data_IF_244910814263
#
_entry.id   IF_244910814263
#
_cell.length_a   1.000
_cell.length_b   1.000
_cell.length_c   1.000
_cell.angle_alpha   90.00
_cell.angle_beta   90.00
_cell.angle_gamma   90.00
#
_symmetry.space_group_name_H-M   'P 1'
#
loop_
_entity.id
_entity.type
_entity.pdbx_description
1 polymer ?
#
# COMPACT_ATOMS: atom_id res chain seq x y z
N UNK A 1 -18.06 -16.66 -10.76
CA UNK A 1 -17.92 -15.34 -11.57
C UNK A 1 -16.06 -15.66 -11.48
N UNK A 2 -15.13 -15.59 -12.43
CA UNK A 2 -13.54 -15.85 -12.55
C UNK A 2 -13.09 -14.52 -12.11
N UNK A 3 -12.67 -14.46 -11.11
CA UNK A 3 -12.12 -12.97 -10.44
C UNK A 3 -11.14 -12.83 -11.39
N UNK A 4 -11.25 -11.35 -11.90
CA UNK A 4 -9.74 -10.29 -12.56
C UNK A 4 -8.48 -10.68 -11.85
N UNK A 5 -7.69 -11.21 -12.26
CA UNK A 5 -6.09 -11.26 -11.94
C UNK A 5 -5.53 -10.15 -12.37
N UNK A 6 -4.31 -9.76 -12.01
CA UNK A 6 -3.49 -8.95 -12.32
C UNK A 6 -2.77 -9.33 -13.62
N UNK A 7 -2.74 -8.57 -14.98
CA UNK A 7 -2.26 -8.70 -16.71
C UNK A 7 -1.15 -7.66 -16.32
N UNK A 8 -0.01 -8.46 -16.80
CA UNK A 8 1.48 -7.87 -16.63
C UNK A 8 1.60 -7.71 -17.57
N UNK A 9 1.43 -8.37 -18.96
CA UNK A 9 2.01 -9.30 -20.34
C UNK A 9 2.94 -8.22 -21.34
N UNK A 10 1.71 -6.85 -21.14
CA UNK A 10 2.11 -6.26 -22.36
C UNK A 10 3.30 -4.95 -21.47
N UNK A 11 3.57 -5.15 -19.89
CA UNK A 11 4.76 -4.44 -19.65
C UNK A 11 6.10 -5.28 -19.51
N UNK A 12 5.83 -6.83 -19.14
CA UNK A 12 6.67 -7.20 -19.08
C UNK A 12 7.38 -7.92 -20.78
N UNK A 13 6.71 -7.30 -22.19
CA UNK A 13 7.60 -6.90 -22.90
C UNK A 13 8.68 -6.21 -23.31
N UNK A 14 8.59 -5.35 -22.20
CA UNK A 14 9.89 -4.54 -22.48
C UNK A 14 10.68 -4.83 -20.97
N UNK A 15 9.89 -5.41 -20.25
CA UNK A 15 10.84 -5.87 -18.87
C UNK A 15 10.35 -6.98 -18.31
N UNK A 16 11.32 -8.29 -18.66
CA UNK A 16 10.88 -9.43 -18.38
C UNK A 16 11.50 -9.95 -17.10
N UNK A 17 12.05 -9.30 -16.24
CA UNK A 17 13.31 -9.77 -15.13
C UNK A 17 12.34 -9.35 -14.18
N UNK A 18 11.72 -8.26 -14.53
CA UNK A 18 10.89 -7.86 -13.19
C UNK A 18 9.76 -8.53 -12.66
N UNK A 19 9.49 -8.84 -11.53
CA UNK A 19 8.73 -10.19 -10.93
C UNK A 19 7.42 -9.62 -10.98
N UNK A 20 6.44 -10.68 -10.81
CA UNK A 20 4.92 -10.61 -10.78
C UNK A 20 4.31 -9.62 -9.47
N UNK A 21 5.09 -10.26 -8.16
CA UNK A 21 5.16 -9.91 -6.86
C UNK A 21 5.43 -8.73 -6.74
N UNK A 22 6.34 -8.18 -7.36
CA UNK A 22 6.78 -6.55 -7.33
C UNK A 22 6.26 -5.66 -7.84
N UNK A 23 5.16 -6.33 -8.92
CA UNK A 23 4.83 -5.12 -9.90
C UNK A 23 2.93 -5.25 -9.20
N UNK A 24 2.72 -6.26 -8.55
CA UNK A 24 1.40 -6.39 -7.90
C UNK A 24 1.73 -5.45 -6.85
N UNK A 25 2.30 -5.50 -5.74
CA UNK A 25 3.17 -4.69 -4.43
C UNK A 25 2.83 -3.18 -5.17
N UNK A 26 3.46 -2.79 -6.66
CA UNK A 26 4.10 -1.74 -6.89
C UNK A 26 2.85 -1.20 -7.31
N UNK A 27 1.98 -1.50 -8.06
CA UNK A 27 0.73 -1.25 -7.99
C UNK A 27 -0.40 -1.07 -6.36
N UNK A 28 -0.24 -1.76 -5.80
CA UNK A 28 -0.98 -1.53 -4.39
C UNK A 28 -0.31 -0.24 -3.75
N UNK A 29 1.25 -0.46 -3.53
CA UNK A 29 1.96 1.01 -3.30
C UNK A 29 1.72 2.29 -4.21
N UNK A 30 1.43 2.52 -5.13
CA UNK A 30 0.76 3.61 -5.97
C UNK A 30 -0.17 3.88 -5.68
N UNK A 31 -1.57 3.00 -5.86
CA UNK A 31 -2.69 3.64 -4.90
C UNK A 31 -2.43 3.96 -3.80
N UNK A 32 -1.87 3.79 -2.89
CA UNK A 32 -2.20 5.17 -1.45
C UNK A 32 -1.10 6.14 -2.17
N UNK A 33 0.45 5.69 -2.25
CA UNK A 33 1.40 7.38 -2.32
C UNK A 33 1.69 7.71 -3.96
N UNK A 34 1.17 7.25 -4.32
CA UNK A 34 1.50 7.46 -5.99
C UNK A 34 0.26 7.94 -6.40
N UNK A 35 0.55 9.07 -7.49
CA UNK A 35 -0.30 10.58 -8.26
C UNK A 35 -0.34 10.18 -9.48
N UNK A 36 -1.47 10.01 -10.51
CA UNK A 36 -1.23 10.39 -11.71
C UNK A 36 -1.63 12.08 -12.21
N UNK A 37 -0.61 12.74 -12.32
CA UNK A 37 -0.70 14.37 -12.34
C UNK A 37 -0.75 14.66 -13.56
N UNK A 38 -1.96 15.28 -13.90
CA UNK A 38 -2.01 16.48 -15.43
C UNK A 38 -1.57 17.68 -14.92
N UNK A 39 -0.58 18.50 -15.03
CA UNK A 39 -0.55 19.72 -14.71
C UNK A 39 -1.03 21.24 -16.01
N UNK A 40 -1.36 22.03 -15.11
CA UNK A 40 -2.44 23.08 -15.90
C UNK A 40 -1.81 23.51 -17.34
N UNK A 41 -0.70 22.89 -17.57
CA UNK A 41 -0.13 22.93 -19.12
C UNK A 41 -0.50 22.04 -20.24
N UNK A 42 -0.87 21.01 -19.48
CA UNK A 42 -1.31 19.67 -19.92
C UNK A 42 -0.56 18.50 -20.07
N UNK A 43 0.54 18.77 -19.24
CA UNK A 43 1.66 17.72 -19.28
C UNK A 43 1.17 16.84 -17.95
N UNK A 44 1.40 15.28 -18.94
CA UNK A 44 1.50 13.92 -17.36
C UNK A 44 2.52 13.91 -17.08
N UNK A 45 2.44 13.42 -15.57
CA UNK A 45 3.24 13.27 -15.03
C UNK A 45 2.74 12.21 -13.66
N UNK A 46 3.88 11.05 -13.70
CA UNK A 46 3.72 10.05 -12.97
C UNK A 46 4.15 10.29 -11.35
N UNK A 47 4.00 10.39 -10.13
CA UNK A 47 5.23 10.45 -9.08
C UNK A 47 4.41 9.86 -7.96
N UNK A 48 5.42 9.37 -7.10
CA UNK A 48 5.48 8.08 -5.82
C UNK A 48 5.90 9.51 -4.83
N UNK A 49 5.50 9.90 -3.72
CA UNK A 49 6.23 10.53 -2.90
C UNK A 49 6.07 9.96 -1.51
N UNK A 50 7.32 10.17 -1.04
CA UNK A 50 7.68 9.06 0.30
C UNK A 50 8.63 10.21 1.39
N UNK A 51 8.60 9.90 2.32
CA UNK A 51 9.83 10.32 3.39
C UNK A 51 11.08 10.07 3.20
N UNK A 52 12.23 11.08 3.50
CA UNK A 52 12.85 10.38 3.57
C UNK A 52 13.36 9.73 3.96
N UNK A 53 13.27 8.75 4.95
CA UNK A 53 13.63 7.74 5.38
C UNK A 53 13.24 6.42 4.65
N UNK A 54 12.52 6.83 3.83
CA UNK A 54 12.11 5.60 2.52
C UNK A 54 12.95 6.02 1.64
N UNK A 55 13.78 6.97 1.26
CA UNK A 55 14.08 6.82 0.31
C UNK A 55 14.84 6.38 -0.64
N UNK A 56 14.81 4.91 -0.14
CA UNK A 56 16.02 3.87 -0.67
C UNK A 56 14.81 3.34 -1.57
N UNK A 57 13.32 2.96 -1.24
CA UNK A 57 11.96 2.77 -1.76
C UNK A 57 12.18 2.81 -2.88
N UNK A 58 11.99 4.04 -2.82
CA UNK A 58 12.38 5.22 -4.39
C UNK A 58 13.18 4.49 -5.09
N UNK A 59 14.18 4.30 -4.91
CA UNK A 59 15.76 4.20 -5.84
C UNK A 59 15.22 2.30 -6.43
N UNK A 60 14.46 1.81 -5.30
CA UNK A 60 13.72 0.08 -5.74
C UNK A 60 13.40 0.37 -6.58
N UNK A 61 12.21 1.34 -7.17
CA UNK A 61 11.15 1.42 -7.54
C UNK A 61 12.10 1.38 -9.33
N UNK A 62 12.97 2.35 -9.55
CA UNK A 62 13.27 3.30 -10.43
C UNK A 62 14.17 1.99 -11.13
N UNK A 63 14.60 1.48 -10.04
CA UNK A 63 15.83 0.21 -10.53
C UNK A 63 15.03 -1.26 -10.99
N UNK A 64 13.97 -1.12 -10.03
CA UNK A 64 12.63 -2.91 -10.60
C UNK A 64 12.18 -2.40 -12.07
N UNK A 65 12.22 -0.80 -12.09
CA UNK A 65 11.34 -0.62 -13.34
C UNK A 65 12.31 0.07 -14.40
N UNK A 66 13.47 0.04 -14.28
CA UNK A 66 14.49 0.39 -15.56
C UNK A 66 14.44 1.88 -15.95
N UNK A 67 13.49 2.82 -15.79
CA UNK A 67 12.98 3.73 -15.70
C UNK A 67 13.05 5.09 -15.09
N UNK A 68 12.32 6.14 -14.79
CA UNK A 68 12.12 7.36 -14.05
C UNK A 68 13.23 8.23 -13.26
N UNK A 69 13.39 8.98 -12.51
CA UNK A 69 14.08 9.58 -11.74
C UNK A 69 13.83 10.04 -10.36
N UNK A 70 14.73 9.55 -8.93
CA UNK A 70 14.86 9.63 -7.71
C UNK A 70 15.25 11.27 -7.17
N UNK A 71 14.16 12.09 -7.00
CA UNK A 71 14.60 13.68 -6.52
C UNK A 71 14.14 13.92 -5.02
N UNK A 72 15.04 14.77 -4.60
CA UNK A 72 14.63 15.68 -3.32
C UNK A 72 13.43 16.48 -3.54
N UNK A 73 12.67 16.49 -2.91
CA UNK A 73 11.35 17.69 -3.16
C UNK A 73 11.41 18.93 -2.06
N UNK A 74 11.99 17.97 -0.81
CA UNK A 74 11.56 18.94 0.31
C UNK A 74 12.98 18.71 1.18
N UNK A 75 13.25 19.35 2.31
CA UNK A 75 13.78 18.87 3.72
C UNK A 75 14.21 17.32 3.64
N UNK A 76 12.55 16.86 4.34
CA UNK A 76 12.10 15.75 4.66
C UNK A 76 11.64 14.71 3.21
N UNK A 77 11.26 15.04 2.06
CA UNK A 77 10.72 14.54 0.78
C UNK A 77 11.34 13.78 -0.31
N UNK A 78 11.43 13.24 -0.32
CA UNK A 78 11.57 13.00 -1.99
C UNK A 78 10.66 11.89 -3.17
N UNK A 79 10.78 12.35 -3.93
CA UNK A 79 9.68 11.70 -5.54
C UNK A 79 10.35 10.76 -6.43
N UNK A 80 9.85 10.04 -6.42
CA UNK A 80 9.89 9.23 -7.66
C UNK A 80 9.00 9.49 -8.92
N UNK A 81 9.62 9.79 -10.18
CA UNK A 81 9.04 11.22 -11.14
C UNK A 81 9.48 10.27 -12.43
N UNK A 82 8.52 10.14 -13.57
CA UNK A 82 8.07 10.07 -14.70
C UNK A 82 7.18 10.82 -15.39
N UNK A 83 7.70 10.90 -16.45
CA UNK A 83 7.52 12.52 -17.20
C UNK A 83 8.15 12.19 -18.65
N UNK A 84 8.70 11.44 -19.00
CA UNK A 84 9.15 10.98 -20.62
C UNK A 84 7.97 10.25 -21.10
N UNK A 85 7.87 11.07 -22.47
CA UNK A 85 6.48 9.83 -23.21
C UNK A 85 6.99 8.89 -23.23
N UNK A 86 7.99 7.74 -23.53
CA UNK A 86 7.67 6.59 -23.67
C UNK A 86 8.12 5.73 -22.28
N UNK A 87 7.77 6.47 -21.04
CA UNK A 87 8.56 5.50 -20.07
C UNK A 87 6.69 6.27 -19.42
N UNK A 88 5.82 7.28 -19.65
CA UNK A 88 4.78 7.27 -19.38
C UNK A 88 4.35 6.18 -20.14
N UNK A 89 4.37 5.59 -21.71
CA UNK A 89 3.65 4.59 -22.15
C UNK A 89 3.44 3.57 -21.30
N UNK A 90 4.91 2.98 -20.77
CA UNK A 90 5.29 1.76 -20.03
C UNK A 90 4.51 1.70 -18.89
N UNK A 91 4.17 2.56 -18.16
CA UNK A 91 3.31 2.79 -17.10
C UNK A 91 1.94 2.69 -17.17
N UNK A 92 1.78 3.32 -18.36
CA UNK A 92 0.20 2.81 -18.94
C UNK A 92 0.17 1.34 -18.96
N UNK A 93 0.83 0.63 -19.53
CA UNK A 93 0.79 -1.02 -19.81
C UNK A 93 0.78 -1.05 -18.44
N UNK A 94 1.76 -1.08 -17.37
CA UNK A 94 1.68 -1.86 -15.82
C UNK A 94 0.14 -1.34 -15.84
N UNK A 95 -0.73 -0.06 -15.24
CA UNK A 95 -1.50 -0.18 -14.90
C UNK A 95 -2.83 -0.50 -15.47
N UNK A 96 -3.42 -0.16 -16.78
CA UNK A 96 -4.00 -0.25 -17.57
C UNK A 96 -4.83 -1.81 -17.41
N UNK A 97 -5.62 -1.84 -16.11
CA UNK A 97 -6.65 -3.16 -16.17
C UNK A 97 -6.31 -3.61 -14.91
N UNK A 98 -5.49 -3.12 -14.51
CA UNK A 98 -4.66 -3.70 -12.56
C UNK A 98 -4.98 -2.53 -11.72
N UNK A 99 -5.66 -1.18 -11.86
CA UNK A 99 -6.04 -0.34 -10.65
C UNK A 99 -7.07 -1.28 -10.50
N UNK A 100 -7.01 -1.64 -8.66
CA UNK A 100 -7.90 -1.81 -7.28
C UNK A 100 -8.83 -1.20 -7.07
N UNK A 101 -8.44 0.76 -6.50
CA UNK A 101 -9.51 1.48 -6.32
C UNK A 101 -10.04 2.15 -7.39
N UNK A 102 -11.47 2.36 -7.03
CA UNK A 102 -12.18 2.77 -8.13
C UNK A 102 -11.69 4.61 -8.34
N UNK A 103 -11.45 5.19 -7.02
CA UNK A 103 -11.04 6.40 -7.14
C UNK A 103 -9.58 6.55 -7.92
N UNK A 104 -8.58 6.04 -7.91
CA UNK A 104 -7.20 5.54 -8.87
C UNK A 104 -7.85 5.30 -10.05
N UNK A 105 -8.53 4.37 -10.41
CA UNK A 105 -9.22 3.91 -11.98
C UNK A 105 -9.83 5.01 -12.62
N UNK A 106 -10.59 6.65 -11.85
CA UNK A 106 -11.23 7.27 -12.20
C UNK A 106 -9.58 8.43 -12.29
N UNK A 107 -8.60 8.34 -11.61
CA UNK A 107 -7.84 10.07 -11.87
C UNK A 107 -6.91 9.21 -13.18
N UNK A 108 -7.00 7.91 -12.97
CA UNK A 108 -5.91 6.97 -13.90
C UNK A 108 -6.08 7.75 -15.86
N UNK A 109 -7.81 6.95 -15.67
CA UNK A 109 -8.18 7.43 -16.89
C UNK A 109 -8.25 8.69 -17.56
N UNK A 110 -8.56 9.76 -17.10
CA UNK A 110 -8.31 11.21 -17.31
C UNK A 110 -6.87 11.25 -17.37
N UNK A 111 -5.78 10.79 -16.72
CA UNK A 111 -3.98 10.99 -17.12
C UNK A 111 -3.94 10.22 -18.16
N UNK A 112 -4.51 8.68 -19.26
CA UNK A 112 -4.31 8.98 -20.34
C UNK A 112 -5.03 9.14 -21.24
N UNK A 113 -6.43 9.87 -21.04
CA UNK A 113 -7.17 10.69 -21.70
C UNK A 113 -5.80 11.86 -22.16
N UNK A 114 -5.43 12.62 -21.43
CA UNK A 114 -4.24 13.61 -21.63
C UNK A 114 -3.31 12.85 -22.03
N UNK A 115 -3.24 12.11 -21.78
CA UNK A 115 -1.42 11.29 -22.64
C UNK A 115 -2.12 11.36 -24.39
N UNK A 116 -3.16 10.64 -24.35
CA UNK A 116 -3.42 10.10 -26.03
C UNK A 116 -3.55 11.92 -26.81
N UNK A 117 -4.14 12.56 -25.80
CA UNK A 117 -4.14 13.79 -26.28
C UNK A 117 -2.89 14.30 -26.84
N UNK A 118 -1.59 14.52 -26.27
CA UNK A 118 -1.02 15.13 -26.18
C UNK A 118 0.21 14.52 -27.06
N UNK A 119 -0.21 13.11 -27.71
CA UNK A 119 0.47 12.36 -28.16
C UNK A 119 -0.13 11.76 -29.39
N UNK A 120 -1.01 11.72 -29.96
CA UNK A 120 -1.54 11.42 -30.65
C UNK A 120 -1.81 9.96 -30.63
N UNK A 121 -1.84 9.70 -29.78
CA UNK A 121 -2.20 7.72 -29.41
C UNK A 121 -3.82 7.94 -28.45
N UNK A 122 -3.95 6.21 -29.43
CA UNK A 122 -5.61 5.64 -29.03
C UNK A 122 -5.53 4.62 -27.83
N UNK A 123 -4.40 4.62 -26.74
CA UNK A 123 -4.82 3.93 -25.86
C UNK A 123 -6.10 4.01 -24.76
N UNK A 124 -6.77 3.03 -24.92
CA UNK A 124 -8.36 2.39 -24.57
C UNK A 124 -7.71 1.70 -23.09
N UNK A 125 -8.77 2.63 -22.03
CA UNK A 125 -8.38 2.31 -20.69
C UNK A 125 -9.67 1.10 -20.13
N UNK A 126 -8.45 0.07 -19.96
CA UNK A 126 -9.65 -1.07 -19.76
C UNK A 126 -9.96 -1.16 -18.54
N UNK A 127 -11.85 -1.39 -18.30
CA UNK A 127 -12.49 -1.29 -17.54
C UNK A 127 -12.54 -2.82 -16.96
N UNK A 128 -12.01 -3.46 -15.51
CA UNK A 128 -11.78 -4.73 -15.07
C UNK A 128 -12.20 -4.20 -13.54
N UNK A 129 -13.02 -5.23 -12.89
CA UNK A 129 -13.58 -5.17 -11.52
C UNK A 129 -12.64 -6.13 -10.79
N UNK A 130 -11.12 -4.97 -10.44
CA UNK A 130 -10.27 -6.54 -9.52
C UNK A 130 -10.43 -5.97 -8.44
N UNK A 131 -10.22 -7.09 -7.69
CA UNK A 131 -10.64 -7.11 -5.96
C UNK A 131 -9.04 -7.50 -5.25
N UNK A 132 -8.85 -7.03 -4.30
CA UNK A 132 -8.14 -7.34 -3.18
C UNK A 132 -7.65 -9.61 -2.93
N UNK A 133 -6.90 -9.76 -2.98
CA UNK A 133 -6.44 -11.30 -2.83
C UNK A 133 -5.48 -11.61 -1.11
N UNK A 134 -5.29 -12.47 -0.84
CA UNK A 134 -4.87 -13.08 -0.23
C UNK A 134 -3.55 -13.93 -1.00
N UNK A 135 -3.64 -13.88 -2.33
CA UNK A 135 -2.70 -14.69 -3.24
C UNK A 135 -2.07 -14.18 -4.13
N UNK A 136 -2.36 -12.68 -3.80
CA UNK A 136 -0.85 -11.65 -4.64
C UNK A 136 -0.56 -10.38 -3.33
N UNK A 137 0.72 -9.98 -3.87
CA UNK A 137 1.12 -8.77 -3.26
C UNK A 137 0.72 -7.75 -3.11
N UNK A 138 -0.49 -6.91 -3.52
CA UNK A 138 -1.04 -6.11 -3.93
C UNK A 138 -1.55 -5.30 -2.71
N UNK A 139 -2.05 -6.02 -1.59
CA UNK A 139 -2.11 -5.90 0.40
C UNK A 139 -1.09 -5.42 0.70
N UNK A 140 0.00 -5.63 0.36
CA UNK A 140 1.65 -5.57 0.90
C UNK A 140 1.78 -4.19 0.35
N UNK A 141 2.03 -3.95 -0.78
CA UNK A 141 1.85 -2.53 -1.32
C UNK A 141 1.11 -1.54 -0.50
N UNK A 142 -0.14 -1.75 -0.33
CA UNK A 142 -1.02 -0.94 -0.39
C UNK A 142 -0.81 -0.76 1.35
N UNK A 143 -0.81 -1.71 2.30
CA UNK A 143 -0.44 -1.56 3.74
C UNK A 143 1.07 -0.28 3.47
N UNK A 144 1.94 -0.97 2.91
CA UNK A 144 3.24 0.00 3.08
C UNK A 144 3.16 1.49 2.77
N UNK A 145 1.55 2.02 1.65
CA UNK A 145 1.30 3.16 1.95
C UNK A 145 0.55 3.55 3.10
N UNK A 146 -0.59 3.35 3.37
CA UNK A 146 -1.67 3.24 3.86
C UNK A 146 -1.69 2.91 5.30
N UNK A 147 -1.22 1.02 5.81
CA UNK A 147 -1.79 0.54 6.77
C UNK A 147 -1.02 0.87 8.28
N UNK A 148 -1.40 0.58 9.45
CA UNK A 148 -0.34 0.67 10.32
C UNK A 148 -0.86 -0.66 11.25
N UNK A 149 0.42 -0.79 12.01
CA UNK A 149 0.62 -1.70 12.72
C UNK A 149 0.53 -1.53 14.29
N UNK A 150 -0.17 -1.68 15.49
CA UNK A 150 -0.43 -0.38 16.32
C UNK A 150 -0.43 -1.74 17.78
N UNK A 151 0.36 -1.27 18.94
CA UNK A 151 -0.52 -1.96 20.17
C UNK A 151 -0.54 -1.23 21.41
N UNK A 152 -1.06 -1.31 22.34
CA UNK A 152 -1.16 -0.39 23.10
C UNK A 152 -1.02 -0.40 24.65
N UNK A 153 -0.84 -0.53 25.20
CA UNK A 153 -0.67 -0.80 27.00
C UNK A 153 -1.56 -0.18 27.50
N UNK A 154 -2.47 -0.72 28.09
CA UNK A 154 -3.66 0.50 29.17
C UNK A 154 -3.01 0.95 30.65
N UNK A 155 -3.51 1.91 30.85
CA UNK A 155 -2.05 2.13 32.21
C UNK A 155 -2.85 1.62 33.09
N UNK A 156 -3.91 1.09 33.54
CA UNK A 156 -4.64 1.29 34.99
C UNK A 156 -5.29 -0.14 35.06
N UNK A 157 -4.04 -1.23 33.77
CA UNK A 157 -4.67 -3.01 34.30
C UNK A 157 -3.43 -3.83 33.07
N UNK A 158 -3.26 -5.00 33.56
CA UNK A 158 -3.28 -5.89 32.28
C UNK A 158 -3.61 -5.76 31.04
N UNK A 159 -4.46 -4.92 30.79
CA UNK A 159 -5.38 -4.59 29.33
C UNK A 159 -4.61 -3.80 28.26
N UNK A 160 -4.89 -4.75 27.00
CA UNK A 160 -4.10 -4.13 25.83
C UNK A 160 -4.89 -3.68 24.63
N UNK A 161 -4.32 -3.31 24.06
CA UNK A 161 -5.15 -3.10 22.50
C UNK A 161 -4.07 -3.41 21.21
N UNK A 162 -4.17 -4.64 20.36
CA UNK A 162 -3.41 -5.01 19.55
C UNK A 162 -4.25 -4.82 18.07
N UNK A 163 -3.52 -4.50 17.42
CA UNK A 163 -4.41 -3.54 16.12
C UNK A 163 -3.66 -3.92 14.91
N UNK A 164 -4.19 -4.29 13.44
CA UNK A 164 -3.77 -3.72 12.61
C UNK A 164 -4.61 -3.50 11.70
N UNK A 165 -4.49 -1.55 11.33
CA UNK A 165 -5.32 -0.88 10.34
C UNK A 165 -5.36 -0.61 9.20
N UNK A 166 -6.12 -0.50 8.25
CA UNK A 166 -5.87 0.21 6.97
C UNK A 166 -7.18 1.21 7.04
N UNK A 167 -6.56 2.52 6.48
CA UNK A 167 -7.43 3.65 5.97
C UNK A 167 -7.83 3.90 4.66
N UNK A 168 -9.14 4.58 4.32
CA UNK A 168 -8.75 4.74 2.93
C UNK A 168 -10.37 5.91 2.83
N UNK A 169 -9.95 6.97 1.83
CA UNK A 169 -11.07 7.98 1.66
C UNK A 169 -11.77 7.42 0.64
N UNK A 170 -13.37 7.68 0.69
CA UNK A 170 -14.34 7.98 -0.16
C UNK A 170 -14.66 6.34 -0.55
N UNK A 171 -16.35 6.66 -0.43
CA UNK A 171 -17.14 6.22 -0.21
C UNK A 171 -17.32 4.69 -0.99
N UNK A 172 -16.65 5.33 -2.60
CA UNK A 172 -16.32 4.37 -3.58
C UNK A 172 -14.89 3.57 -3.27
N UNK A 173 -14.19 4.02 -2.29
CA UNK A 173 -13.07 2.77 -2.30
C UNK A 173 -13.66 1.78 -0.93
N UNK A 174 -14.53 2.21 -0.12
CA UNK A 174 -14.76 1.31 1.23
C UNK A 174 -15.10 -0.23 0.45
N UNK A 175 -15.90 -0.47 -0.77
CA UNK A 175 -15.67 -1.72 -1.05
C UNK A 175 -14.48 -2.70 -0.74
N UNK A 176 -13.18 -2.21 -0.95
CA UNK A 176 -12.06 -2.46 -1.41
C UNK A 176 -12.14 -3.10 0.43
N UNK A 177 -11.94 -2.00 1.42
CA UNK A 177 -11.90 -2.80 2.49
C UNK A 177 -12.97 -3.45 3.02
N UNK A 178 -13.94 -3.66 2.23
CA UNK A 178 -15.31 -5.05 2.54
C UNK A 178 -14.35 -5.98 1.92
N UNK A 179 -13.35 -6.01 1.17
CA UNK A 179 -13.08 -6.93 0.02
C UNK A 179 -11.86 -7.36 0.82
N UNK A 180 -11.00 -6.50 1.57
CA UNK A 180 -9.90 -7.11 2.11
C UNK A 180 -10.66 -7.73 3.60
N UNK A 181 -11.55 -6.98 4.24
CA UNK A 181 -12.01 -7.69 5.35
C UNK A 181 -12.55 -9.34 4.81
N UNK A 182 -13.04 -9.56 3.70
CA UNK A 182 -13.29 -10.92 3.75
C UNK A 182 -12.39 -11.87 3.86
N UNK A 183 -10.97 -11.89 3.67
CA UNK A 183 -9.94 -12.44 3.73
C UNK A 183 -8.74 -12.08 5.20
N UNK A 184 -8.72 -11.49 5.71
CA UNK A 184 -8.22 -10.62 7.03
C UNK A 184 -9.06 -10.97 8.30
N UNK A 185 -10.41 -10.73 8.18
CA UNK A 185 -11.16 -10.31 9.12
C UNK A 185 -11.27 -9.23 9.66
N UNK A 186 -11.94 -8.77 10.71
CA UNK A 186 -11.69 -7.64 11.68
C UNK A 186 -13.03 -6.60 11.00
N UNK A 187 -13.34 -5.53 11.42
CA UNK A 187 -14.18 -4.86 10.63
C UNK A 187 -14.06 -3.64 10.24
N UNK A 188 -14.86 -3.02 9.09
CA UNK A 188 -15.16 -1.76 8.53
C UNK A 188 -15.86 -1.00 9.15
N UNK A 189 -15.64 0.16 9.64
CA UNK A 189 -16.13 1.27 10.00
C UNK A 189 -16.05 2.78 9.45
N UNK A 190 -16.81 3.40 9.62
CA UNK A 190 -16.56 4.58 9.20
C UNK A 190 -16.01 5.83 10.56
N UNK A 191 -14.61 6.54 10.34
CA UNK A 191 -14.24 7.73 11.10
C UNK A 191 -15.21 8.73 10.99
N UNK A 192 -14.72 9.32 12.48
CA UNK A 192 -14.99 10.57 12.45
C UNK A 192 -15.12 11.22 11.43
N UNK A 193 -13.63 11.44 10.92
CA UNK A 193 -13.34 12.28 9.54
C UNK A 193 -14.42 11.75 8.88
N UNK A 194 -15.54 13.20 8.37
CA UNK A 194 -16.39 12.68 7.10
C UNK A 194 -15.32 11.94 6.04
N UNK A 195 -16.20 10.86 5.31
CA UNK A 195 -15.84 10.16 4.40
C UNK A 195 -14.79 9.42 4.23
N UNK A 196 -14.16 9.04 5.32
CA UNK A 196 -12.88 8.26 5.68
C UNK A 196 -13.27 6.86 6.26
N UNK A 197 -13.12 5.60 5.67
CA UNK A 197 -13.46 4.45 6.03
C UNK A 197 -12.00 3.44 6.77
N UNK A 198 -12.12 2.62 7.95
CA UNK A 198 -11.15 2.10 8.38
C UNK A 198 -11.51 0.51 8.72
N UNK A 199 -10.69 -0.52 7.89
CA UNK A 199 -10.76 -1.72 8.81
C UNK A 199 -9.91 -1.96 9.55
N UNK A 200 -10.46 -2.53 10.97
CA UNK A 200 -9.84 -2.48 11.95
C UNK A 200 -9.44 -4.29 12.20
N UNK A 201 -8.44 -4.77 12.54
CA UNK A 201 -8.45 -6.21 12.96
C UNK A 201 -7.64 -5.87 14.31
N UNK A 202 -8.67 -5.69 14.67
CA UNK A 202 -8.32 -6.20 16.91
C UNK A 202 -8.41 -7.52 17.28
N UNK A 203 -7.07 -7.25 18.26
CA UNK A 203 -7.36 -8.86 18.98
C UNK A 203 -6.13 -9.63 18.67
N UNK A 204 -5.16 -9.87 19.47
CA UNK A 204 -4.22 -11.07 18.99
C UNK A 204 -4.69 -12.08 18.62
N UNK A 205 -5.62 -12.88 18.71
CA UNK A 205 -6.12 -14.17 17.84
C UNK A 205 -6.85 -14.03 16.73
N UNK A 206 -7.10 -13.04 16.23
CA UNK A 206 -7.65 -12.08 14.90
C UNK A 206 -6.60 -11.71 14.34
N UNK A 207 -5.19 -11.18 14.39
CA UNK A 207 -4.25 -11.12 13.85
C UNK A 207 -3.38 -11.95 12.70
N UNK A 208 -3.95 -13.61 13.38
CA UNK A 208 -2.81 -14.36 12.64
C UNK A 208 -2.90 -14.59 11.32
N UNK A 209 -4.05 -14.09 10.80
CA UNK A 209 -4.53 -13.88 9.23
C UNK A 209 -3.58 -13.21 8.38
N UNK A 210 -3.56 -11.36 9.56
CA UNK A 210 -2.71 -10.57 9.33
C UNK A 210 -1.62 -11.03 8.80
N UNK A 211 -0.46 -11.71 9.77
CA UNK A 211 0.51 -12.23 9.64
C UNK A 211 1.13 -13.47 8.90
N UNK A 212 0.00 -14.55 8.24
CA UNK A 212 -0.34 -14.98 7.42
C UNK A 212 -0.23 -14.39 6.29
N UNK A 213 -0.61 -14.03 5.81
CA UNK A 213 -0.48 -12.58 4.57
C UNK A 213 1.29 -11.82 4.75
N UNK A 214 1.41 -11.18 5.30
CA UNK A 214 2.45 -10.04 5.51
C UNK A 214 3.88 -11.31 5.42
N UNK A 215 3.57 -12.18 6.37
CA UNK A 215 4.81 -13.57 5.74
C UNK A 215 5.01 -14.06 4.13
N UNK A 216 3.96 -13.91 3.78
CA UNK A 216 3.82 -14.54 2.66
C UNK A 216 4.27 -13.22 1.40
N UNK A 217 3.84 -12.27 1.44
CA UNK A 217 4.11 -11.49 1.30
C UNK A 217 4.85 -10.31 1.49
N UNK A 218 6.14 -9.69 1.74
CA UNK A 218 6.44 -8.84 2.37
C UNK A 218 6.64 -7.51 1.90
N UNK A 219 6.51 -6.76 3.52
CA UNK A 219 6.79 -5.64 2.95
C UNK A 219 8.00 -4.67 2.44
N UNK A 220 8.04 -3.69 1.93
CA UNK A 220 9.37 -3.38 1.71
C UNK A 220 9.56 -2.00 2.01
N UNK A 221 8.86 -1.25 2.39
CA UNK A 221 9.29 -0.01 3.21
C UNK A 221 9.90 0.02 5.02
N UNK A 222 9.76 0.81 5.34
CA UNK A 222 10.52 1.04 6.99
C UNK A 222 9.20 -0.04 7.65
N UNK A 223 7.86 0.46 7.42
CA UNK A 223 6.66 -0.21 7.81
C UNK A 223 7.12 -2.16 8.20
N UNK A 224 8.03 -2.43 7.20
CA UNK A 224 8.61 -4.28 7.16
C UNK A 224 8.96 -4.11 8.99
N UNK A 225 10.25 -2.97 9.56
CA UNK A 225 10.72 -2.91 10.74
C UNK A 225 8.89 -3.51 11.90
N UNK A 226 8.41 -2.36 11.49
CA UNK A 226 7.19 -2.05 12.58
C UNK A 226 6.23 -3.34 12.45
N UNK A 227 6.51 -4.14 11.14
CA UNK A 227 5.03 -5.31 11.82
C UNK A 227 6.69 -6.02 12.23
N UNK A 228 7.64 -6.52 12.00
CA UNK A 228 8.64 -7.44 12.86
C UNK A 228 8.42 -6.72 13.92
N UNK A 229 8.19 -6.17 14.43
CA UNK A 229 8.21 -5.85 16.16
C UNK A 229 6.69 -5.96 16.85
N UNK A 230 5.97 -5.48 15.76
CA UNK A 230 4.36 -6.09 15.93
C UNK A 230 4.69 -7.72 16.37
N UNK A 231 4.83 -8.27 15.40
CA UNK A 231 4.91 -9.83 15.49
C UNK A 231 5.53 -10.00 16.93
N UNK A 232 6.94 -9.76 16.99
CA UNK A 232 7.34 -9.97 18.71
C UNK A 232 6.41 -9.42 19.66
N UNK A 233 5.67 -8.15 19.58
CA UNK A 233 4.95 -8.01 20.54
C UNK A 233 4.19 -9.49 20.97
N UNK A 234 3.56 -9.38 19.72
CA UNK A 234 2.10 -10.76 19.95
C UNK A 234 2.85 -11.90 20.79
N UNK A 235 4.17 -12.66 20.28
CA UNK A 235 4.54 -13.87 21.18
C UNK A 235 4.77 -13.34 22.50
N UNK A 236 5.13 -11.79 22.88
CA UNK A 236 5.50 -11.25 24.22
C UNK A 236 4.10 -11.18 25.12
N UNK A 237 3.06 -10.85 24.43
CA UNK A 237 1.56 -10.49 24.59
C UNK A 237 0.75 -12.37 25.01
N UNK A 238 1.39 -13.26 24.17
CA UNK A 238 1.41 -14.75 24.27
C UNK A 238 1.95 -15.46 25.67
N UNK A 239 2.72 -15.18 25.14
CA UNK A 239 3.49 -15.53 26.69
C UNK A 239 3.20 -14.52 27.91
N UNK A 240 2.51 -13.61 28.23
CA UNK A 240 1.52 -12.90 29.22
C UNK A 240 2.55 -12.25 29.96
N UNK A 241 3.58 -11.26 28.94
CA UNK A 241 4.52 -10.51 29.68
C UNK A 241 4.22 -9.27 29.58
N UNK A 242 2.66 -9.24 29.44
CA UNK A 242 2.31 -7.91 29.82
C UNK A 242 1.00 -7.48 31.36
N UNK A 243 1.25 -8.97 31.99
CA UNK A 243 0.78 -9.31 33.52
C UNK A 243 1.78 -9.02 34.31
N UNK A 244 3.18 -9.08 34.54
CA UNK A 244 4.24 -8.60 35.47
C UNK A 244 4.57 -6.99 35.19
N UNK A 245 5.09 -6.09 36.11
CA UNK A 245 5.41 -5.10 36.29
C UNK A 245 6.52 -5.20 35.02
N UNK A 246 7.76 -5.63 35.90
CA UNK A 246 8.94 -5.55 35.28
C UNK A 246 8.74 -6.08 33.53
N UNK A 247 8.34 -7.19 33.48
CA UNK A 247 8.09 -7.46 32.14
C UNK A 247 7.41 -6.61 30.91
N UNK A 248 6.40 -6.25 32.05
CA UNK A 248 5.40 -4.65 30.94
C UNK A 248 5.77 -3.80 31.08
N UNK A 249 6.92 -3.02 31.47
CA UNK A 249 7.88 -2.04 31.47
C UNK A 249 8.79 -1.91 30.02
N UNK A 250 9.60 -3.66 30.14
CA UNK A 250 10.03 -4.09 28.89
C UNK A 250 9.45 -4.04 27.63
N UNK A 251 8.39 -4.64 27.88
CA UNK A 251 7.35 -4.41 26.74
C UNK A 251 6.70 -2.88 26.06
N UNK A 252 6.35 -1.95 27.40
CA UNK A 252 6.14 -0.53 26.60
C UNK A 252 6.92 -0.06 25.82
N UNK A 253 8.33 -0.12 26.39
CA UNK A 253 9.70 0.09 25.45
C UNK A 253 9.64 -0.30 23.61
N UNK A 254 9.17 -1.47 24.27
CA UNK A 254 9.31 -2.36 22.78
C UNK A 254 8.00 -1.96 21.50
N UNK A 255 6.42 -1.61 22.63
CA UNK A 255 5.31 -1.25 21.84
C UNK A 255 5.61 0.15 21.55
N UNK A 256 6.46 0.91 21.95
CA UNK A 256 6.81 2.30 21.95
C UNK A 256 7.28 2.33 20.30
N UNK A 257 8.27 1.46 20.14
CA UNK A 257 9.40 1.39 18.82
C UNK A 257 8.73 0.67 17.54
N UNK A 258 7.39 0.38 17.70
CA UNK A 258 6.67 -0.47 16.47
C UNK A 258 6.49 0.53 15.19
N UNK A 259 6.47 1.94 15.67
CA UNK A 259 6.23 3.13 14.60
C UNK A 259 7.91 4.13 15.12
N UNK A 260 8.51 3.90 15.31
CA UNK A 260 9.51 5.04 15.49
C UNK A 260 10.54 4.75 14.04
#
# INVERSE_FOLDING_TARGET
>A
MNKANFQFSLFKKYNNIVTTSFLEWFVGFTEGDGSFIVNSRGNVTFVVTQHSKNKYILNSIRDQLGFGNVIRQGITTNRFVVNKKADIYKLILLFNGNIVLPSKKKAFSLWVDQYNKMNQENVNVLSQDLLPSKENAWLAGFTDAEGCFTCSLLGNSSSYRYRFLLVQKGIENKVILDSIQSFLGGKVSSMHMKDMYQLTVNGRKNAKKVMEYFDKYSLQTTKKKSYDIWKSVHDDLQNKKHMNTFTRDILKKKVISINH
#
